data_IF_835556050418
#
_entry.id   IF_835556050418
#
_cell.length_a   1.000
_cell.length_b   1.000
_cell.length_c   1.000
_cell.angle_alpha   90.00
_cell.angle_beta   90.00
_cell.angle_gamma   90.00
#
_symmetry.space_group_name_H-M   'P 1'
#
loop_
_entity.id
_entity.type
_entity.pdbx_description
1 polymer ?
#
# COMPACT_ATOMS: atom_id res chain seq x y z
N UNK A 1 29.55 16.15 -1.71
CA UNK A 1 28.48 16.30 -1.56
C UNK A 1 26.60 16.87 -2.59
N UNK A 2 26.51 16.39 -2.53
CA UNK A 2 25.32 16.01 -3.64
C UNK A 2 24.07 15.36 -2.97
N UNK A 3 22.87 16.15 -2.31
CA UNK A 3 21.43 15.60 -2.43
C UNK A 3 20.62 16.64 -1.47
N UNK A 4 20.55 17.77 -2.35
CA UNK A 4 18.97 19.09 -1.69
C UNK A 4 18.36 19.01 -2.92
N UNK A 5 17.55 17.82 -2.86
CA UNK A 5 15.58 18.44 -3.68
C UNK A 5 15.20 17.46 -3.02
N UNK A 6 14.67 17.36 -2.12
CA UNK A 6 13.01 16.14 -1.77
C UNK A 6 12.17 17.51 -1.27
N UNK A 7 12.27 18.50 -1.57
CA UNK A 7 11.05 19.14 -1.04
C UNK A 7 10.13 20.35 -1.48
N UNK A 8 9.43 19.51 -1.98
CA UNK A 8 8.70 20.89 -2.79
C UNK A 8 6.91 19.45 -3.93
N UNK A 9 6.14 20.14 -2.79
CA UNK A 9 4.65 19.94 -3.25
C UNK A 9 4.21 18.61 -3.27
N UNK A 10 2.77 18.17 -1.98
CA UNK A 10 2.07 17.13 -2.24
C UNK A 10 0.86 17.91 -2.82
N UNK A 11 1.27 17.23 -4.24
CA UNK A 11 -0.10 16.91 -4.93
C UNK A 11 0.33 16.01 -6.40
N UNK A 12 -0.49 14.75 -6.70
CA UNK A 12 -0.29 13.76 -7.59
C UNK A 12 0.61 12.54 -7.52
N UNK A 13 0.88 11.99 -6.24
CA UNK A 13 0.98 10.53 -6.37
C UNK A 13 0.41 9.47 -6.78
N UNK A 14 -0.59 9.39 -7.06
CA UNK A 14 -1.66 8.19 -7.86
C UNK A 14 -1.57 7.84 -9.17
N UNK A 15 -0.59 6.77 -9.63
CA UNK A 15 -0.32 6.43 -10.51
C UNK A 15 0.51 5.33 -10.79
N UNK A 16 -0.09 4.36 -10.99
CA UNK A 16 0.72 2.62 -11.71
C UNK A 16 2.34 2.73 -11.23
N UNK A 17 2.31 2.15 -10.46
CA UNK A 17 4.06 1.09 -10.63
C UNK A 17 3.33 -0.63 -10.80
N UNK A 18 3.09 -0.76 -11.90
CA UNK A 18 2.94 -2.17 -12.39
C UNK A 18 3.13 -2.49 -13.42
N UNK A 19 4.82 -2.34 -13.97
CA UNK A 19 5.29 -2.98 -15.28
C UNK A 19 6.32 -2.07 -15.56
N UNK A 20 7.54 -3.15 -14.93
CA UNK A 20 8.42 -3.21 -16.17
C UNK A 20 9.88 -4.19 -15.16
N UNK A 21 9.67 -5.75 -15.25
CA UNK A 21 10.62 -6.79 -15.41
C UNK A 21 9.98 -8.13 -16.15
N UNK A 22 10.31 -8.17 -17.73
CA UNK A 22 10.23 -8.75 -18.93
C UNK A 22 11.30 -8.36 -19.61
N UNK A 23 12.34 -9.17 -19.13
CA UNK A 23 13.39 -9.59 -20.98
C UNK A 23 14.64 -9.65 -19.29
N UNK A 24 15.10 -10.92 -19.84
CA UNK A 24 14.51 -11.70 -21.76
C UNK A 24 14.87 -13.37 -20.95
N UNK A 25 13.80 -14.33 -21.46
CA UNK A 25 15.44 -15.24 -22.44
C UNK A 25 13.90 -15.81 -23.66
N UNK A 26 15.28 -15.58 -24.98
CA UNK A 26 14.79 -15.74 -26.45
C UNK A 26 14.81 -17.74 -26.19
N UNK A 27 13.77 -18.37 -26.84
CA UNK A 27 14.21 -17.63 -28.67
C UNK A 27 13.21 -17.98 -29.28
N UNK A 28 13.49 -17.60 -31.11
CA UNK A 28 13.10 -17.92 -32.45
C UNK A 28 11.67 -17.69 -32.65
N UNK A 29 11.45 -16.62 -33.58
CA UNK A 29 10.82 -17.23 -35.00
C UNK A 29 9.16 -17.20 -34.78
N UNK A 30 8.78 -16.12 -35.28
CA UNK A 30 8.24 -15.80 -36.71
C UNK A 30 7.38 -14.66 -36.81
N UNK A 31 7.88 -13.99 -38.13
CA UNK A 31 6.97 -12.95 -38.59
C UNK A 31 5.25 -13.13 -38.77
N UNK A 32 4.48 -12.08 -38.21
CA UNK A 32 3.58 -12.20 -38.77
C UNK A 32 2.84 -10.94 -38.76
N UNK A 33 2.76 -9.61 -40.02
CA UNK A 33 1.98 -9.04 -39.83
C UNK A 33 0.77 -8.64 -39.86
N UNK A 34 0.04 -8.09 -39.29
CA UNK A 34 -1.96 -8.45 -39.64
C UNK A 34 -1.69 -7.14 -38.72
N UNK A 35 -2.64 -6.21 -39.46
CA UNK A 35 -3.30 -5.04 -38.60
C UNK A 35 -5.14 -5.68 -38.81
N UNK A 36 -5.26 -4.43 -37.68
CA UNK A 36 -6.63 -4.17 -37.35
C UNK A 36 -7.23 -4.80 -36.46
N UNK A 37 -7.38 -4.39 -35.20
CA UNK A 37 -8.26 -3.23 -34.65
C UNK A 37 -9.49 -3.95 -34.51
N UNK A 38 -10.19 -5.42 -33.39
CA UNK A 38 -11.10 -5.27 -33.17
C UNK A 38 -11.32 -5.31 -31.31
N UNK A 39 -11.87 -4.84 -30.30
CA UNK A 39 -11.91 -4.72 -29.57
C UNK A 39 -12.73 -5.74 -28.47
N UNK A 40 -11.64 -6.65 -28.14
CA UNK A 40 -11.85 -8.21 -27.42
C UNK A 40 -11.46 -7.81 -26.22
N UNK A 41 -11.84 -6.74 -25.04
CA UNK A 41 -12.46 -7.07 -23.76
C UNK A 41 -12.02 -8.53 -23.75
N UNK A 42 -10.91 -9.00 -23.56
CA UNK A 42 -10.53 -10.33 -23.40
C UNK A 42 -11.71 -9.99 -21.57
N UNK A 43 -12.52 -11.18 -21.47
CA UNK A 43 -13.53 -10.81 -20.15
C UNK A 43 -12.28 -11.97 -19.54
N UNK A 44 -11.48 -11.41 -19.11
CA UNK A 44 -10.97 -12.27 -17.43
C UNK A 44 -12.17 -13.74 -17.27
N UNK A 45 -11.89 -14.37 -17.42
CA UNK A 45 -12.99 -15.52 -16.75
C UNK A 45 -12.70 -16.02 -15.62
N UNK A 46 -13.56 -15.21 -14.79
CA UNK A 46 -14.29 -14.33 -13.48
C UNK A 46 -13.20 -15.43 -12.71
N UNK A 47 -11.68 -15.47 -12.31
CA UNK A 47 -11.06 -16.24 -11.49
C UNK A 47 -12.00 -16.88 -9.98
N UNK A 48 -12.10 -17.79 -9.71
CA UNK A 48 -12.95 -18.08 -8.23
C UNK A 48 -12.76 -16.82 -7.30
N UNK A 49 -13.68 -16.39 -6.92
CA UNK A 49 -13.69 -15.35 -5.59
C UNK A 49 -13.06 -16.22 -4.42
N UNK A 50 -11.99 -15.96 -4.50
CA UNK A 50 -11.60 -16.59 -3.06
C UNK A 50 -12.30 -15.73 -1.97
N UNK A 51 -12.34 -16.64 -0.59
CA UNK A 51 -12.82 -16.11 0.26
C UNK A 51 -11.94 -15.02 0.77
N UNK A 52 -12.49 -14.03 1.22
CA UNK A 52 -12.09 -13.02 2.01
C UNK A 52 -11.80 -13.32 3.28
N UNK A 53 -10.37 -13.10 3.78
CA UNK A 53 -10.01 -13.23 5.28
C UNK A 53 -9.73 -12.25 5.79
N UNK A 54 -9.95 -11.41 7.36
CA UNK A 54 -9.81 -10.67 7.84
C UNK A 54 -8.77 -10.84 9.05
N UNK A 55 -7.71 -10.35 9.09
CA UNK A 55 -6.61 -10.18 10.01
C UNK A 55 -7.45 -9.80 11.58
N UNK A 56 -7.70 -9.75 12.32
CA UNK A 56 -7.84 -9.07 13.22
C UNK A 56 -7.15 -8.47 14.52
N UNK A 57 -6.27 -7.47 13.95
CA UNK A 57 -4.97 -7.41 14.84
C UNK A 57 -5.34 -5.84 15.64
N UNK A 58 -4.92 -5.64 16.79
CA UNK A 58 -4.87 -4.29 17.29
C UNK A 58 -3.93 -3.64 17.20
N UNK A 59 -2.62 -4.15 16.74
CA UNK A 59 -1.12 -3.73 16.26
C UNK A 59 -1.08 -2.69 15.25
N UNK A 60 -0.75 -1.42 15.43
CA UNK A 60 -0.38 -0.51 14.65
C UNK A 60 0.79 -1.32 13.84
N UNK A 61 1.09 -1.25 12.17
CA UNK A 61 1.71 -1.04 11.19
C UNK A 61 3.12 -0.56 11.82
N UNK A 62 4.05 -1.46 11.81
CA UNK A 62 5.60 -0.69 11.48
C UNK A 62 6.24 -0.48 10.59
N UNK A 63 5.51 -0.23 9.38
CA UNK A 63 5.91 0.57 7.98
C UNK A 63 4.89 2.02 8.12
N UNK A 64 5.64 2.61 8.78
CA UNK A 64 5.24 4.31 9.20
C UNK A 64 5.85 5.12 8.06
N UNK A 65 6.89 5.08 7.08
CA UNK A 65 7.45 6.04 5.90
C UNK A 65 6.33 6.36 5.14
N UNK A 66 5.18 5.89 5.46
CA UNK A 66 3.54 5.80 4.47
C UNK A 66 2.66 6.04 4.49
N UNK A 67 1.60 6.47 4.60
CA UNK A 67 0.54 7.11 5.02
C UNK A 67 -0.30 6.00 4.93
N UNK A 68 -1.28 4.92 6.13
CA UNK A 68 -1.84 3.95 6.04
C UNK A 68 -3.36 4.60 6.05
N UNK A 69 -4.57 3.76 5.21
CA UNK A 69 -5.29 4.08 5.38
C UNK A 69 -6.30 4.12 6.62
N UNK A 70 -6.13 3.16 8.00
CA UNK A 70 -6.63 3.51 9.22
C UNK A 70 -5.32 2.90 9.42
N UNK A 71 -5.25 2.98 11.26
CA UNK A 71 -4.36 2.73 12.18
C UNK A 71 -3.65 1.66 12.81
N UNK A 72 -5.14 0.60 12.69
CA UNK A 72 -5.14 -0.66 12.71
C UNK A 72 -4.69 -1.71 11.33
N UNK A 73 -4.66 -0.85 10.43
CA UNK A 73 -3.97 -1.63 9.02
C UNK A 73 -2.82 -2.22 9.01
N UNK A 74 -1.99 -3.49 8.32
CA UNK A 74 -1.33 -4.23 8.37
C UNK A 74 -0.64 -3.10 7.03
N UNK A 75 0.94 -3.68 6.80
CA UNK A 75 1.00 -3.38 5.45
C UNK A 75 0.92 -4.95 4.86
N UNK A 76 0.93 -4.97 3.44
CA UNK A 76 1.08 -6.54 2.90
C UNK A 76 2.14 -7.47 3.22
N UNK A 77 3.61 -6.93 3.68
CA UNK A 77 4.36 -7.85 3.91
C UNK A 77 4.12 -8.27 5.75
N UNK A 78 3.69 -7.51 6.73
CA UNK A 78 3.28 -7.46 7.83
C UNK A 78 2.11 -8.92 7.64
N UNK A 79 0.97 -9.02 6.89
CA UNK A 79 -0.02 -9.58 6.35
C UNK A 79 0.61 -10.99 6.05
N UNK A 80 1.30 -10.59 4.79
CA UNK A 80 2.01 -12.04 4.89
C UNK A 80 2.66 -12.93 5.61
N UNK A 81 3.71 -11.93 6.67
CA UNK A 81 4.67 -12.67 7.52
C UNK A 81 3.33 -13.12 8.57
N UNK A 82 2.76 -12.72 9.29
CA UNK A 82 1.37 -13.22 9.77
C UNK A 82 0.96 -14.39 9.54
N UNK A 83 0.71 -14.76 8.25
CA UNK A 83 -0.58 -15.72 7.48
C UNK A 83 0.84 -16.95 7.25
N UNK A 84 2.13 -17.01 7.00
CA UNK A 84 3.12 -17.46 6.77
C UNK A 84 3.43 -18.12 8.15
N UNK A 85 3.39 -17.78 9.50
CA UNK A 85 3.44 -17.92 10.67
C UNK A 85 2.32 -18.56 11.64
N UNK A 86 1.49 -18.66 10.61
CA UNK A 86 0.62 -19.20 11.33
C UNK A 86 0.29 -20.29 10.53
N UNK A 87 0.48 -20.76 9.05
CA UNK A 87 0.68 -21.58 8.08
C UNK A 87 1.43 -22.50 8.34
N UNK A 88 2.93 -21.95 8.98
CA UNK A 88 4.01 -22.95 8.98
C UNK A 88 3.91 -23.33 10.60
N UNK A 89 3.06 -22.75 11.38
CA UNK A 89 3.27 -23.05 13.11
C UNK A 89 4.53 -22.65 13.71
N UNK A 90 5.21 -21.37 12.92
CA UNK A 90 6.62 -20.83 13.49
C UNK A 90 6.01 -18.92 13.52
N UNK A 91 6.43 -19.12 14.91
CA UNK A 91 6.52 -17.59 15.19
C UNK A 91 7.90 -16.67 14.77
N UNK A 92 8.69 -17.42 14.46
CA UNK A 92 10.61 -16.83 14.44
C UNK A 92 10.60 -16.43 12.55
N UNK A 93 9.17 -16.81 11.83
CA UNK A 93 9.04 -16.41 10.15
C UNK A 93 8.83 -15.17 10.54
N UNK A 94 7.61 -14.24 11.27
CA UNK A 94 7.66 -13.11 11.41
C UNK A 94 8.64 -12.34 11.75
N UNK A 95 9.35 -12.77 12.83
CA UNK A 95 10.54 -12.06 12.80
C UNK A 95 11.94 -11.88 11.89
N UNK A 96 11.64 -12.64 11.24
CA UNK A 96 12.93 -12.92 9.68
C UNK A 96 12.34 -12.07 9.17
N UNK A 97 10.97 -11.79 8.65
CA UNK A 97 10.57 -11.36 7.38
C UNK A 97 10.39 -9.91 7.93
N UNK A 98 10.33 -9.36 9.36
CA UNK A 98 9.92 -7.94 9.73
C UNK A 98 11.11 -7.17 9.81
N UNK A 99 12.91 -7.80 10.46
CA UNK A 99 12.87 -7.40 10.93
C UNK A 99 13.97 -6.46 9.56
N UNK A 100 14.21 -6.65 8.41
CA UNK A 100 14.30 -6.01 7.20
C UNK A 100 13.43 -4.62 6.81
N UNK A 101 12.21 -5.36 7.26
CA UNK A 101 11.47 -3.60 7.27
C UNK A 101 11.41 -2.44 7.89
N UNK A 102 11.71 -3.49 9.67
CA UNK A 102 12.33 -2.67 10.68
C UNK A 102 13.79 -1.39 10.23
N UNK A 103 14.90 -2.43 9.82
CA UNK A 103 15.93 -1.40 9.36
C UNK A 103 15.59 -0.85 7.94
N UNK A 104 14.67 -1.29 7.30
CA UNK A 104 14.61 0.25 6.21
C UNK A 104 13.94 1.51 6.40
N UNK A 105 12.61 1.09 7.30
CA UNK A 105 12.68 2.37 7.65
C UNK A 105 12.96 3.04 8.95
N UNK A 106 13.93 2.42 9.77
CA UNK A 106 15.20 3.06 10.59
C UNK A 106 16.22 3.64 9.53
N UNK A 107 16.47 3.47 8.51
CA UNK A 107 17.57 3.89 7.45
C UNK A 107 16.99 5.29 6.81
N UNK A 108 14.91 4.86 6.29
CA UNK A 108 14.70 6.33 5.85
C UNK A 108 14.60 7.20 6.86
N UNK A 109 13.89 6.86 7.97
CA UNK A 109 13.88 8.37 9.08
C UNK A 109 15.44 8.86 9.60
N UNK A 110 16.15 7.68 9.51
CA UNK A 110 17.73 8.65 9.62
C UNK A 110 18.10 9.77 8.68
N UNK A 111 17.62 9.19 7.21
CA UNK A 111 18.06 10.01 6.10
C UNK A 111 16.89 11.21 5.82
N UNK A 112 16.14 11.49 6.80
CA UNK A 112 14.70 12.93 6.54
C UNK A 112 13.77 12.06 6.08
N UNK A 113 13.06 10.80 5.94
CA UNK A 113 11.77 10.65 6.08
C UNK A 113 10.81 10.86 7.01
N UNK A 114 9.95 10.91 7.10
CA UNK A 114 8.63 11.71 7.95
C UNK A 114 8.16 10.69 8.52
N UNK A 115 7.51 10.21 9.54
CA UNK A 115 6.58 9.57 9.94
C UNK A 115 5.39 9.70 9.82
N UNK A 116 4.42 9.21 9.07
CA UNK A 116 3.25 9.46 8.09
C UNK A 116 2.19 8.43 9.56
N UNK A 117 1.08 9.54 9.82
CA UNK A 117 -0.03 8.85 10.73
C UNK A 117 -1.41 8.53 9.59
N UNK A 118 -2.06 7.66 9.56
CA UNK A 118 -3.36 7.78 9.16
C UNK A 118 -4.46 9.07 9.30
N UNK A 119 -5.48 9.26 7.94
CA UNK A 119 -6.28 10.44 8.16
C UNK A 119 -7.32 10.32 9.57
N UNK A 120 -7.30 9.09 9.78
CA UNK A 120 -8.25 8.86 11.06
C UNK A 120 -7.58 9.24 12.08
N UNK A 121 -6.08 9.22 12.76
CA UNK A 121 -5.48 9.16 13.74
C UNK A 121 -5.16 10.70 13.92
N UNK A 122 -4.84 11.82 12.67
CA UNK A 122 -4.94 13.06 12.42
C UNK A 122 -5.73 13.89 13.06
N UNK A 123 -7.09 12.95 12.54
CA UNK A 123 -8.78 14.00 12.90
C UNK A 123 -8.82 13.70 14.13
N UNK A 124 -8.83 12.91 15.09
CA UNK A 124 -9.43 12.46 16.32
C UNK A 124 -8.53 13.36 17.19
N UNK A 125 -7.32 13.07 16.90
CA UNK A 125 -5.93 14.09 17.69
C UNK A 125 -6.15 15.67 16.81
N UNK A 126 -7.32 15.98 16.29
CA UNK A 126 -7.11 17.44 16.03
C UNK A 126 -5.91 17.84 15.35
N UNK A 127 -5.15 17.01 14.43
CA UNK A 127 -3.53 17.66 14.05
C UNK A 127 -3.68 17.40 12.36
N UNK A 128 -5.02 17.71 12.04
CA UNK A 128 -5.45 17.80 10.51
C UNK A 128 -5.24 19.33 10.11
N UNK A 129 -4.20 19.51 9.76
CA UNK A 129 -3.66 21.29 9.17
C UNK A 129 -4.61 21.28 8.07
N UNK A 130 -5.23 20.69 7.63
CA UNK A 130 -5.50 20.76 5.71
C UNK A 130 -7.25 20.72 6.05
N UNK A 131 -7.75 22.37 5.49
CA UNK A 131 -8.69 22.94 5.51
C UNK A 131 -9.73 21.72 4.92
N UNK A 132 -11.31 21.50 5.60
CA UNK A 132 -12.09 20.79 5.35
C UNK A 132 -12.74 21.20 3.96
N UNK A 133 -12.55 19.88 3.35
CA UNK A 133 -12.97 19.34 1.55
C UNK A 133 -14.71 19.69 1.21
N UNK A 134 -14.90 20.76 0.34
CA UNK A 134 -16.10 21.35 0.43
C UNK A 134 -17.47 20.31 -0.06
N UNK A 135 -16.66 19.14 -0.32
CA UNK A 135 -17.79 18.29 -1.84
C UNK A 135 -18.77 17.11 -0.50
N UNK A 136 -19.38 17.05 -0.58
CA UNK A 136 -20.19 15.85 0.33
C UNK A 136 -19.99 14.16 0.73
N UNK A 137 -19.38 14.14 -0.68
CA UNK A 137 -19.20 12.13 -0.65
C UNK A 137 -17.46 12.67 0.29
N UNK A 138 -16.87 13.42 -0.05
CA UNK A 138 -15.78 13.70 0.85
C UNK A 138 -15.91 13.93 2.11
N UNK A 139 -16.54 15.13 3.12
CA UNK A 139 -17.28 14.79 4.25
C UNK A 139 -17.74 13.98 4.63
N UNK A 140 -18.57 12.96 4.27
CA UNK A 140 -19.27 12.29 4.91
C UNK A 140 -18.17 10.96 4.90
N UNK A 141 -16.75 10.46 4.29
CA UNK A 141 -16.29 9.77 4.11
C UNK A 141 -14.93 9.89 5.95
N UNK A 142 -15.12 11.72 5.59
CA UNK A 142 -14.14 12.07 6.58
C UNK A 142 -14.87 11.57 8.14
N UNK A 143 -16.35 11.85 8.11
CA UNK A 143 -17.31 12.04 9.42
C UNK A 143 -17.08 10.05 9.50
N UNK A 144 -16.77 9.82 8.69
CA UNK A 144 -17.10 7.86 8.52
C UNK A 144 -15.85 7.55 9.82
N UNK A 145 -14.63 8.70 9.44
CA UNK A 145 -13.39 7.37 9.83
C UNK A 145 -13.36 8.23 11.14
N UNK A 146 -13.66 9.25 11.10
CA UNK A 146 -13.65 9.61 13.19
C UNK A 146 -14.93 9.26 13.77
N UNK A 147 -15.65 8.29 13.38
CA UNK A 147 -17.00 8.08 14.15
C UNK A 147 -16.88 6.37 14.17
N UNK A 148 -15.51 5.78 13.88
CA UNK A 148 -15.09 4.51 13.59
C UNK A 148 -15.71 3.33 12.97
N UNK A 149 -17.31 3.27 12.30
CA UNK A 149 -17.85 2.85 11.71
C UNK A 149 -17.04 2.19 10.37
N UNK A 150 -16.88 0.57 10.30
CA UNK A 150 -16.70 0.13 9.79
C UNK A 150 -17.05 0.16 8.17
N UNK A 151 -16.22 0.81 7.64
CA UNK A 151 -16.46 0.76 5.57
C UNK A 151 -16.70 0.10 4.93
#
# INVERSE_FOLDING_TARGET
>A
MIFNSWNRHPKYWMGTYCNSLRAGLHPAASLATGDRSSGARRRLRRGACLPRVQLKTSISSQYVIRTQPTNNCLSTLECAAIALAIMEKNDGIQETILRPLQALCSFQLQHGAQIHHSKEHLLKNGLYDKPMPKNKRKLRRMELLVNNVKI
#
